data_IF_968367159567
#
_entry.id   IF_968367159567
#
_cell.length_a   1.000
_cell.length_b   1.000
_cell.length_c   1.000
_cell.angle_alpha   90.00
_cell.angle_beta   90.00
_cell.angle_gamma   90.00
#
_symmetry.space_group_name_H-M   'P 1'
#
loop_
_entity.id
_entity.type
_entity.pdbx_description
1 polymer ?
#
# COMPACT_ATOMS: atom_id res chain seq x y z
N UNK A 1 -14.87 -3.65 -21.88
CA UNK A 1 -15.26 -3.22 -20.03
C UNK A 1 -13.75 -1.85 -19.96
N UNK A 2 -14.60 -0.91 -19.59
CA UNK A 2 -13.36 0.00 -19.67
C UNK A 2 -12.61 0.03 -18.58
N UNK A 3 -11.69 0.90 -19.12
CA UNK A 3 -10.27 1.17 -17.97
C UNK A 3 -10.25 2.66 -17.03
N UNK A 4 -10.01 3.05 -15.76
CA UNK A 4 -9.91 3.63 -14.92
C UNK A 4 -8.62 4.54 -14.66
N UNK A 5 -8.20 5.79 -14.74
CA UNK A 5 -7.17 6.32 -14.73
C UNK A 5 -6.63 6.31 -12.85
N UNK A 6 -5.35 5.68 -13.11
CA UNK A 6 -4.52 5.81 -12.23
C UNK A 6 -3.84 6.70 -12.06
N UNK A 7 -3.60 7.26 -10.56
CA UNK A 7 -2.40 8.24 -9.99
C UNK A 7 -2.12 7.58 -8.89
N UNK A 8 -0.73 7.50 -8.54
CA UNK A 8 -0.37 7.18 -7.13
C UNK A 8 1.20 7.88 -6.85
N UNK A 9 1.25 8.99 -6.14
CA UNK A 9 2.12 9.84 -5.72
C UNK A 9 2.41 9.60 -4.34
N UNK A 10 3.69 10.20 -4.28
CA UNK A 10 4.19 10.51 -2.97
C UNK A 10 4.47 11.87 -2.61
N UNK A 11 4.80 12.50 -1.34
CA UNK A 11 5.60 13.42 -1.09
C UNK A 11 6.73 14.27 -2.27
N UNK A 12 7.41 13.06 -2.36
CA UNK A 12 9.11 13.28 -3.31
C UNK A 12 8.75 12.94 -4.69
N UNK A 13 7.78 11.80 -5.12
CA UNK A 13 7.47 11.33 -6.56
C UNK A 13 6.41 10.55 -7.01
N UNK A 14 6.45 11.25 -8.55
CA UNK A 14 4.90 9.90 -8.72
C UNK A 14 5.18 8.91 -9.53
N UNK A 15 4.51 7.70 -8.63
CA UNK A 15 5.11 6.35 -8.57
C UNK A 15 4.48 5.67 -9.87
N UNK A 16 3.12 5.89 -10.27
CA UNK A 16 2.44 5.02 -11.01
C UNK A 16 1.40 6.16 -11.63
N UNK A 17 1.74 6.11 -13.12
CA UNK A 17 0.47 7.02 -13.93
C UNK A 17 0.30 6.54 -14.64
N UNK A 18 -1.53 5.95 -15.08
CA UNK A 18 -1.85 5.04 -16.07
C UNK A 18 -3.06 4.26 -15.85
N UNK A 19 -3.58 3.61 -17.17
CA UNK A 19 -4.88 3.12 -16.58
C UNK A 19 -4.99 1.42 -16.37
N UNK A 20 -6.06 1.40 -15.26
CA UNK A 20 -5.86 -0.23 -15.07
C UNK A 20 -7.32 -0.47 -15.25
N UNK A 21 -7.45 -1.88 -15.47
CA UNK A 21 -9.49 -2.05 -15.42
C UNK A 21 -9.66 -2.53 -13.95
N UNK A 22 -9.23 -2.50 -13.22
CA UNK A 22 -9.32 -2.26 -11.35
C UNK A 22 -8.44 -2.76 -10.81
N UNK A 23 -8.42 -1.87 -9.34
CA UNK A 23 -7.43 -1.71 -8.43
C UNK A 23 -7.79 -2.11 -7.45
N UNK A 24 -6.71 -2.30 -6.61
CA UNK A 24 -7.64 -3.46 -5.11
C UNK A 24 -6.43 -2.29 -3.95
N UNK A 25 -6.99 -2.06 -3.05
CA UNK A 25 -6.62 -1.22 -2.12
C UNK A 25 -6.76 -1.26 -0.46
N UNK A 26 -5.52 -1.35 -0.02
CA UNK A 26 -5.91 -1.38 1.45
C UNK A 26 -6.37 -0.36 2.50
N UNK A 27 -7.83 -0.54 2.08
CA UNK A 27 -8.55 0.39 2.69
C UNK A 27 -8.31 -0.01 4.19
N UNK A 28 -8.37 1.08 5.15
CA UNK A 28 -8.82 1.52 6.60
C UNK A 28 -9.35 0.76 7.58
N UNK A 29 -10.62 0.36 6.76
CA UNK A 29 -11.55 -0.52 7.66
C UNK A 29 -11.41 -2.18 6.77
N UNK A 30 -10.80 -2.35 5.55
CA UNK A 30 -10.76 -3.52 4.47
C UNK A 30 -10.38 -3.18 3.44
N UNK A 31 -10.11 -4.16 2.56
CA UNK A 31 -9.20 -4.00 1.11
C UNK A 31 -10.62 -3.55 0.13
N UNK A 32 -10.38 -2.56 -0.77
CA UNK A 32 -11.47 -1.79 -1.50
C UNK A 32 -11.22 -2.80 -2.82
N UNK A 33 -11.79 -3.27 -3.53
CA UNK A 33 -11.82 -2.98 -5.31
C UNK A 33 -12.23 -1.78 -5.67
N UNK A 34 -11.86 -1.56 -6.60
CA UNK A 34 -12.32 -0.29 -7.52
C UNK A 34 -11.78 -0.07 -8.93
N UNK A 35 -13.56 -0.52 -9.50
CA UNK A 35 -13.49 -1.13 -10.92
C UNK A 35 -13.76 0.32 -11.95
N UNK A 36 -13.57 1.03 -12.97
CA UNK A 36 -14.36 2.17 -13.73
C UNK A 36 -15.78 2.49 -13.32
N UNK A 37 -16.55 3.66 -13.21
CA UNK A 37 -17.55 3.69 -13.11
C UNK A 37 -18.05 3.75 -11.23
N UNK A 38 -17.07 3.62 -10.39
CA UNK A 38 -17.23 3.74 -9.38
C UNK A 38 -17.03 4.93 -8.75
N UNK A 39 -18.42 4.54 -7.37
CA UNK A 39 -19.00 5.38 -6.79
C UNK A 39 -18.17 6.40 -6.08
N UNK A 40 -18.06 7.53 -6.18
CA UNK A 40 -17.27 8.68 -5.47
C UNK A 40 -16.60 8.10 -4.07
N UNK A 41 -15.36 8.13 -3.61
CA UNK A 41 -14.97 7.79 -2.69
C UNK A 41 -13.66 8.54 -1.70
N UNK A 42 -13.43 8.83 -0.27
CA UNK A 42 -12.70 9.42 -0.12
C UNK A 42 -12.37 8.85 1.08
N UNK A 43 -11.37 8.15 1.69
CA UNK A 43 -11.12 7.61 2.87
C UNK A 43 -9.28 7.59 2.80
N UNK A 44 -8.56 6.61 4.20
CA UNK A 44 -7.43 6.46 4.19
C UNK A 44 -7.16 4.82 4.18
N UNK A 45 -5.57 4.79 3.90
CA UNK A 45 -4.89 3.27 3.43
C UNK A 45 -4.32 3.02 4.59
N UNK A 46 -4.13 1.62 4.93
CA UNK A 46 -3.43 1.23 6.12
C UNK A 46 -2.15 0.99 4.99
N UNK A 47 -1.02 0.50 5.97
CA UNK A 47 -0.02 -0.49 5.15
C UNK A 47 -0.30 -1.55 4.47
N UNK A 48 0.40 -1.67 3.30
CA UNK A 48 -0.47 -2.66 2.86
C UNK A 48 0.20 -2.63 1.14
N UNK A 49 -0.09 -3.63 0.16
CA UNK A 49 0.05 -3.27 -1.30
C UNK A 49 -1.37 -3.06 -2.09
N UNK A 50 -1.18 -2.03 -3.00
CA UNK A 50 -2.01 -1.06 -4.24
C UNK A 50 -1.49 -2.71 -4.84
N UNK A 51 -2.72 -2.96 -5.92
CA UNK A 51 -2.81 -4.19 -6.77
C UNK A 51 -3.58 -3.57 -8.18
N UNK A 52 -2.94 -3.43 -9.05
CA UNK A 52 -3.02 -2.63 -9.96
C UNK A 52 -3.10 -3.80 -11.19
N UNK A 53 -4.53 -4.03 -11.87
CA UNK A 53 -5.33 -5.20 -12.90
C UNK A 53 -4.93 -4.33 -14.12
N UNK A 54 -4.14 -4.85 -15.54
CA UNK A 54 -3.68 -4.50 -16.39
C UNK A 54 -4.76 -5.16 -17.13
N UNK A 55 -4.63 -4.35 -18.86
CA UNK A 55 -4.81 -5.65 -19.34
C UNK A 55 -4.17 -6.65 -19.89
N UNK A 56 -5.14 -7.98 -20.48
CA UNK A 56 -4.15 -9.38 -20.60
C UNK A 56 -4.22 -9.71 -19.14
N UNK A 57 -4.07 -9.33 -17.98
CA UNK A 57 -4.07 -10.86 -16.95
C UNK A 57 -2.60 -10.35 -16.18
N UNK A 58 -2.44 -9.00 -16.60
CA UNK A 58 -1.07 -8.21 -16.10
C UNK A 58 -1.45 -7.92 -15.00
N UNK A 59 -0.49 -8.27 -13.70
CA UNK A 59 -0.89 -7.05 -12.52
C UNK A 59 0.27 -6.60 -11.94
N UNK A 60 0.72 -5.66 -11.57
CA UNK A 60 1.28 -4.55 -10.59
C UNK A 60 1.15 -4.39 -9.68
N UNK A 61 2.36 -4.49 -8.44
CA UNK A 61 1.97 -4.44 -7.02
C UNK A 61 2.61 -2.97 -6.85
N UNK A 62 2.19 -2.71 -5.64
CA UNK A 62 3.05 -1.28 -5.00
C UNK A 62 2.46 -1.51 -3.62
N UNK A 63 3.59 -1.04 -2.96
CA UNK A 63 3.20 -1.01 -1.62
C UNK A 63 3.53 0.44 -0.97
N UNK A 64 2.89 0.75 -0.39
CA UNK A 64 2.32 2.16 0.30
C UNK A 64 2.52 2.05 1.80
N UNK A 65 3.45 3.02 2.86
CA UNK A 65 3.32 2.74 4.10
C UNK A 65 1.51 3.26 4.46
N UNK A 66 0.87 3.63 3.43
CA UNK A 66 -0.71 4.56 4.30
C UNK A 66 -0.69 5.72 3.52
N UNK A 67 -1.50 6.45 3.50
CA UNK A 67 -2.23 7.65 2.80
C UNK A 67 -4.17 7.49 2.80
N UNK A 68 -4.23 8.54 1.63
CA UNK A 68 -5.36 8.75 1.35
C UNK A 68 -5.73 8.74 -0.14
N UNK A 69 -6.99 7.65 -0.25
CA UNK A 69 -7.45 7.22 -1.53
C UNK A 69 -8.54 8.26 -1.75
N UNK A 70 -8.87 8.48 -2.87
CA UNK A 70 -9.88 9.21 -3.53
C UNK A 70 -10.23 8.31 -4.93
N UNK A 71 -11.55 7.99 -4.72
CA UNK A 71 -12.11 7.61 -6.13
C UNK A 71 -12.98 8.21 -6.62
N UNK A 72 -13.38 8.97 -7.92
CA UNK A 72 -13.78 9.43 -8.42
C UNK A 72 -14.42 8.48 -9.97
N UNK A 73 -15.15 8.46 -10.32
CA UNK A 73 -16.19 7.44 -11.81
C UNK A 73 -14.70 6.78 -12.93
N UNK A 74 -13.82 8.09 -13.18
CA UNK A 74 -13.11 8.35 -13.86
C UNK A 74 -11.88 8.22 -13.29
N UNK A 75 -11.31 8.26 -12.20
CA UNK A 75 -10.25 8.35 -11.85
C UNK A 75 -9.60 7.89 -10.71
N UNK A 76 -8.96 7.41 -10.07
CA UNK A 76 -8.45 6.84 -8.49
C UNK A 76 -7.32 7.82 -8.17
N UNK A 77 -7.30 8.69 -7.47
CA UNK A 77 -5.76 8.98 -6.59
C UNK A 77 -5.59 8.60 -5.61
N UNK A 78 -4.11 8.16 -5.55
CA UNK A 78 -3.64 7.74 -4.10
C UNK A 78 -2.41 8.73 -3.71
N UNK A 79 -2.94 9.37 -2.92
CA UNK A 79 -1.71 10.43 -2.19
C UNK A 79 -1.19 9.48 -1.07
N UNK A 80 0.33 8.11 -1.38
CA UNK A 80 0.69 7.92 -0.33
C UNK A 80 1.77 8.39 0.51
N UNK A 81 1.76 7.91 1.91
CA UNK A 81 3.25 8.21 2.40
C UNK A 81 4.45 8.41 2.06
N UNK A 82 4.14 7.23 1.67
CA UNK A 82 5.60 6.65 1.08
C UNK A 82 4.93 5.36 0.11
N UNK A 83 5.75 5.39 -1.41
CA UNK A 83 5.14 4.34 -2.14
C UNK A 83 6.69 3.76 -2.79
N UNK A 84 6.31 2.62 -2.96
CA UNK A 84 7.95 1.30 -3.62
C UNK A 84 7.32 0.38 -4.78
N UNK A 85 7.46 0.23 -5.58
CA UNK A 85 7.43 -0.66 -6.43
C UNK A 85 7.44 -2.30 -5.54
N UNK A 86 6.73 -3.25 -5.58
CA UNK A 86 6.56 -4.21 -4.90
C UNK A 86 8.01 -4.84 -5.08
N UNK A 87 8.38 -5.04 -6.05
CA UNK A 87 9.17 -5.35 -6.58
C UNK A 87 10.48 -4.87 -6.18
N UNK A 88 10.65 -4.00 -5.97
CA UNK A 88 11.87 -3.21 -5.55
C UNK A 88 11.94 -3.68 -4.47
N UNK A 89 11.27 -4.34 -3.20
CA UNK A 89 11.65 -4.27 -1.74
C UNK A 89 12.66 -5.18 -1.47
N UNK A 90 13.38 -4.93 -0.62
CA UNK A 90 14.69 -5.76 0.04
C UNK A 90 14.21 -6.78 1.36
N UNK A 91 13.75 -8.33 0.82
CA UNK A 91 13.36 -9.33 1.96
C UNK A 91 14.55 -9.03 3.90
N UNK A 92 15.47 -9.06 3.10
CA UNK A 92 16.26 -8.72 4.20
C UNK A 92 16.37 -7.33 4.85
N UNK A 93 16.08 -6.27 4.54
CA UNK A 93 15.98 -5.39 5.61
C UNK A 93 15.00 -5.47 6.04
N UNK A 94 13.64 -5.91 5.09
CA UNK A 94 11.72 -5.44 5.98
C UNK A 94 11.98 -6.63 7.11
N UNK A 95 12.38 -8.01 7.01
CA UNK A 95 12.44 -8.52 8.20
C UNK A 95 13.28 -7.53 9.24
N UNK A 96 14.48 -7.38 8.94
CA UNK A 96 15.44 -6.71 10.08
C UNK A 96 14.37 -4.83 10.56
N UNK A 97 13.63 -4.55 9.50
CA UNK A 97 12.81 -3.43 10.29
C UNK A 97 11.49 -4.23 11.21
N UNK A 98 10.85 -5.50 10.94
CA UNK A 98 10.08 -6.10 11.49
C UNK A 98 10.13 -6.51 12.96
N UNK A 99 11.68 -6.63 12.88
CA UNK A 99 12.36 -7.20 14.18
C UNK A 99 12.59 -5.74 15.52
N UNK A 100 12.94 -5.38 14.82
CA UNK A 100 13.51 -3.96 15.69
C UNK A 100 12.45 -3.45 15.87
N UNK A 101 10.89 -3.58 15.04
CA UNK A 101 10.07 -3.02 15.48
C UNK A 101 9.61 -3.27 16.50
N UNK A 102 9.46 -5.11 16.44
CA UNK A 102 8.97 -5.57 17.59
C UNK A 102 9.44 -5.17 18.94
N UNK A 103 11.10 -5.28 18.99
CA UNK A 103 11.91 -5.17 19.68
C UNK A 103 11.39 -3.17 20.96
N UNK A 104 11.08 -2.17 20.03
CA UNK A 104 10.69 -1.23 20.61
C UNK A 104 9.47 -0.99 21.07
N UNK A 105 8.42 -2.16 20.74
CA UNK A 105 7.17 -2.25 20.85
C UNK A 105 7.82 -3.29 22.79
N UNK A 106 8.16 -3.89 22.95
CA UNK A 106 8.55 -4.94 24.08
C UNK A 106 9.34 -4.02 25.34
N UNK A 107 9.84 -2.81 24.76
CA UNK A 107 10.82 -1.96 25.59
C UNK A 107 10.17 -0.50 25.41
N UNK A 108 8.73 -0.30 24.89
CA UNK A 108 8.03 1.25 25.61
C UNK A 108 7.47 1.32 26.50
N UNK A 109 7.63 1.97 27.60
CA UNK A 109 7.05 2.21 28.90
C UNK A 109 5.78 3.42 29.24
N UNK A 110 6.00 4.13 28.11
CA UNK A 110 5.17 5.44 27.69
C UNK A 110 4.02 4.97 26.62
N UNK A 111 2.80 5.73 26.76
CA UNK A 111 1.31 5.26 25.97
C UNK A 111 2.13 5.89 24.44
N UNK A 112 2.89 6.79 24.76
CA UNK A 112 3.06 7.74 23.20
C UNK A 112 4.00 6.63 22.56
N UNK A 113 4.78 6.22 23.31
CA UNK A 113 6.27 4.90 23.06
C UNK A 113 5.63 4.11 21.89
N UNK A 114 4.53 3.70 23.15
CA UNK A 114 3.97 2.70 22.80
C UNK A 114 3.03 2.07 21.72
N UNK A 115 2.19 3.82 21.27
CA UNK A 115 1.51 4.03 19.83
C UNK A 115 2.78 3.96 18.64
N UNK A 116 3.94 4.82 18.75
CA UNK A 116 4.75 4.85 17.93
C UNK A 116 5.21 2.96 17.43
N UNK A 117 5.87 2.64 18.76
CA UNK A 117 6.33 1.44 18.51
C UNK A 117 4.83 0.27 17.64
N UNK A 118 3.51 0.57 18.05
CA UNK A 118 2.70 -0.47 17.15
C UNK A 118 2.62 0.29 16.07
N UNK A 119 2.58 1.31 15.37
CA UNK A 119 2.53 1.64 14.31
C UNK A 119 3.81 1.41 13.22
N UNK A 120 5.15 1.51 14.08
CA UNK A 120 5.97 0.91 13.51
C UNK A 120 5.95 -0.31 12.61
N UNK A 121 5.27 -1.07 14.13
CA UNK A 121 5.27 -2.41 13.95
C UNK A 121 4.32 -3.06 12.68
N UNK A 122 3.01 -2.53 12.39
CA UNK A 122 1.68 -2.84 11.65
C UNK A 122 2.30 -2.50 10.32
N UNK A 123 3.24 -1.18 9.88
CA UNK A 123 4.05 -0.73 9.13
C UNK A 123 5.20 -2.26 8.48
N UNK A 124 5.97 -2.24 9.30
CA UNK A 124 6.92 -3.10 9.17
C UNK A 124 6.74 -4.81 8.73
N UNK A 125 5.31 -5.41 9.74
CA UNK A 125 4.68 -6.27 8.95
C UNK A 125 3.87 -6.79 7.65
N UNK A 126 3.36 -5.32 7.41
CA UNK A 126 2.82 -5.42 5.93
C UNK A 126 3.90 -5.37 4.88
N UNK A 127 5.25 -4.61 5.26
CA UNK A 127 6.65 -4.70 4.09
C UNK A 127 6.53 -6.31 4.13
N UNK A 128 6.80 -6.63 5.21
CA UNK A 128 7.50 -8.18 5.40
C UNK A 128 6.35 -8.84 4.35
N UNK A 129 5.14 -8.77 4.94
CA UNK A 129 4.23 -9.60 3.70
C UNK A 129 4.41 -9.62 2.76
N UNK A 130 4.22 -8.74 1.99
CA UNK A 130 4.48 -7.93 0.57
C UNK A 130 5.83 -8.33 -0.01
N UNK A 131 6.70 -8.71 0.81
CA UNK A 131 7.94 -9.33 0.07
C UNK A 131 7.63 -10.74 -0.06
N UNK A 132 7.19 -11.39 1.16
CA UNK A 132 6.62 -12.88 0.76
C UNK A 132 5.70 -13.43 -0.01
N UNK A 133 4.68 -12.41 -0.41
CA UNK A 133 4.12 -12.61 -1.50
C UNK A 133 4.72 -12.22 -3.32
N UNK A 134 5.64 -11.44 -2.94
CA UNK A 134 6.77 -11.35 -4.24
C UNK A 134 7.13 -12.51 -4.51
N UNK A 135 7.88 -13.24 -3.61
CA UNK A 135 8.81 -14.18 -3.54
C UNK A 135 7.88 -15.54 -4.00
N UNK A 136 5.96 -15.46 -3.43
CA UNK A 136 5.16 -16.91 -4.07
C UNK A 136 4.89 -16.13 -5.40
N UNK A 137 5.15 -15.09 -6.02
CA UNK A 137 4.59 -15.22 -7.50
C UNK A 137 5.92 -15.13 -8.74
N UNK A 138 7.01 -15.76 -8.04
CA UNK A 138 8.29 -15.77 -8.83
C UNK A 138 7.92 -17.29 -9.46
#
# INVERSE_FOLDING_TARGET
MGAIRVEIVSAEIAIFSGEASMVVAPGKDGDLGIAPKHTPLLTTLRPGEIELHKEGSEKEYIYVTGGILEVQPHMVTILADSATHSEELDEEAALQAKNQAEEALKGADKKEDLEQAQAQLVEAAARDSAVKKLKGRK
#
